data_IF_984304813598
#
_entry.id   IF_984304813598
#
_cell.length_a   1.000
_cell.length_b   1.000
_cell.length_c   1.000
_cell.angle_alpha   90.00
_cell.angle_beta   90.00
_cell.angle_gamma   90.00
#
_symmetry.space_group_name_H-M   'P 1'
#
loop_
_entity.id
_entity.type
_entity.pdbx_description
1 polymer ?
#
# COMPACT_ATOMS: atom_id res chain seq x y z
N UNK A 1 58.09 -27.41 -14.46
CA UNK A 1 56.85 -26.65 -13.79
C UNK A 1 55.43 -26.14 -14.35
N UNK A 2 54.93 -26.31 -14.77
CA UNK A 2 53.48 -25.83 -14.87
C UNK A 2 52.37 -25.30 -13.76
N UNK A 3 52.81 -23.93 -13.19
CA UNK A 3 52.14 -23.39 -12.02
C UNK A 3 50.59 -23.12 -12.58
N UNK A 4 49.57 -24.26 -12.07
CA UNK A 4 48.37 -24.13 -12.14
C UNK A 4 47.53 -22.48 -11.30
N UNK A 5 47.33 -21.68 -11.80
CA UNK A 5 46.65 -20.81 -11.28
C UNK A 5 45.22 -21.14 -11.04
N UNK A 6 45.02 -21.78 -9.47
CA UNK A 6 43.23 -21.55 -9.36
C UNK A 6 42.60 -20.30 -9.56
N UNK A 7 41.59 -19.59 -10.20
CA UNK A 7 40.95 -18.60 -9.95
C UNK A 7 39.89 -18.92 -9.20
N UNK A 8 39.66 -18.78 -7.86
CA UNK A 8 38.86 -18.70 -6.80
C UNK A 8 37.67 -17.37 -7.15
N UNK A 9 36.29 -17.62 -8.59
CA UNK A 9 35.79 -16.91 -8.25
C UNK A 9 35.03 -16.40 -7.14
N UNK A 10 34.74 -15.04 -6.65
CA UNK A 10 34.04 -14.94 -5.60
C UNK A 10 32.25 -14.91 -6.34
N UNK A 11 31.34 -15.66 -6.09
CA UNK A 11 30.08 -15.43 -6.64
C UNK A 11 29.55 -14.64 -5.21
N UNK A 12 29.43 -13.31 -5.73
CA UNK A 12 29.04 -12.04 -4.20
C UNK A 12 27.77 -12.45 -4.52
N UNK A 13 26.61 -13.77 -3.95
CA UNK A 13 25.20 -13.29 -3.58
C UNK A 13 25.00 -12.67 -3.17
N UNK A 14 24.14 -11.63 -4.02
CA UNK A 14 23.39 -10.81 -3.76
C UNK A 14 22.04 -11.08 -3.40
N UNK A 15 21.73 -11.36 -1.73
CA UNK A 15 20.72 -11.65 -0.97
C UNK A 15 19.53 -10.38 -1.56
N UNK A 16 18.78 -10.55 -2.77
CA UNK A 16 17.30 -10.17 -3.09
C UNK A 16 16.75 -10.59 -1.78
N UNK A 17 16.64 -8.88 -0.65
CA UNK A 17 15.59 -8.80 0.29
C UNK A 17 14.35 -9.22 -0.38
N UNK A 18 13.44 -10.29 -0.34
CA UNK A 18 12.14 -9.92 -0.22
C UNK A 18 11.38 -9.23 1.11
N UNK A 19 10.51 -8.13 -0.02
CA UNK A 19 9.78 -7.55 1.38
C UNK A 19 8.66 -8.25 1.64
N UNK A 20 9.19 -9.05 2.73
CA UNK A 20 8.23 -9.96 3.33
C UNK A 20 7.59 -9.50 4.72
N UNK A 21 6.19 -9.12 4.12
CA UNK A 21 5.03 -8.32 5.17
C UNK A 21 4.82 -9.80 6.32
N UNK A 22 5.04 -9.16 7.59
CA UNK A 22 4.59 -9.75 8.65
C UNK A 22 3.90 -9.31 9.56
N UNK A 23 2.58 -10.51 9.90
CA UNK A 23 1.30 -10.82 10.36
C UNK A 23 1.79 -10.90 11.62
N UNK A 24 1.03 -9.47 12.67
CA UNK A 24 1.68 -9.30 13.73
C UNK A 24 0.20 -9.02 14.69
N UNK A 25 -0.98 -8.99 14.10
CA UNK A 25 -2.00 -9.34 14.79
C UNK A 25 -2.89 -10.00 13.68
N UNK A 26 -4.00 -10.99 13.81
CA UNK A 26 -5.10 -11.32 13.09
C UNK A 26 -6.54 -11.27 13.94
N UNK A 27 -7.86 -10.86 13.93
CA UNK A 27 -8.67 -11.51 14.44
C UNK A 27 -9.82 -11.33 13.71
N UNK A 28 -10.64 -12.33 13.72
CA UNK A 28 -11.89 -12.77 12.91
C UNK A 28 -12.99 -13.26 13.92
N UNK A 29 -12.91 -12.13 15.24
CA UNK A 29 -14.57 -12.49 16.38
C UNK A 29 -14.98 -13.48 16.24
N UNK A 30 -14.59 -15.12 16.03
CA UNK A 30 -15.60 -16.01 15.96
C UNK A 30 -15.96 -16.63 17.56
N UNK A 31 -15.20 -15.98 17.94
CA UNK A 31 -15.96 -16.27 19.35
C UNK A 31 -16.96 -14.84 20.05
N UNK A 32 -17.17 -14.24 19.55
CA UNK A 32 -18.46 -13.11 19.66
C UNK A 32 -19.59 -13.85 19.16
N UNK A 33 -19.79 -14.98 20.12
CA UNK A 33 -21.10 -15.96 19.42
C UNK A 33 -22.42 -15.37 19.82
N UNK A 34 -22.65 -14.38 20.89
CA UNK A 34 -24.14 -13.70 21.37
C UNK A 34 -24.58 -12.85 20.62
N UNK A 35 -25.78 -12.48 19.79
CA UNK A 35 -26.53 -11.96 19.14
C UNK A 35 -25.78 -12.03 17.52
N UNK A 36 -26.79 -11.45 16.63
CA UNK A 36 -26.53 -11.57 15.41
C UNK A 36 -25.90 -9.84 14.87
N UNK A 37 -25.73 -9.79 13.37
CA UNK A 37 -25.48 -8.81 13.00
C UNK A 37 -26.17 -8.61 11.61
N UNK A 38 -27.29 -8.73 11.73
CA UNK A 38 -28.27 -8.86 10.27
C UNK A 38 -29.88 -8.10 10.22
N UNK A 39 -29.57 -8.09 11.49
CA UNK A 39 -31.30 -6.85 11.96
C UNK A 39 -31.27 -6.07 13.12
N UNK A 40 -31.97 -5.16 12.94
CA UNK A 40 -31.52 -4.54 14.46
C UNK A 40 -32.91 -4.80 15.51
N UNK A 41 -33.17 -6.38 15.64
CA UNK A 41 -34.57 -6.69 16.49
C UNK A 41 -34.24 -8.14 16.40
N UNK A 42 -34.46 -8.68 17.45
CA UNK A 42 -34.69 -10.38 17.28
C UNK A 42 -33.35 -10.79 17.38
N UNK A 43 -33.15 -12.11 17.00
CA UNK A 43 -32.13 -12.84 17.25
C UNK A 43 -30.50 -12.25 16.14
N UNK A 44 -31.26 -11.75 14.46
CA UNK A 44 -30.25 -11.10 14.50
C UNK A 44 -29.77 -9.59 14.79
N UNK A 45 -30.45 -9.49 16.21
CA UNK A 45 -29.41 -8.24 16.75
C UNK A 45 -28.23 -8.51 17.44
N UNK A 46 -27.52 -7.51 16.88
CA UNK A 46 -26.36 -7.31 18.44
C UNK A 46 -26.50 -7.92 19.80
N UNK A 47 -25.18 -8.31 20.56
CA UNK A 47 -25.82 -8.45 21.98
C UNK A 47 -26.32 -7.15 22.27
N UNK A 48 -26.83 -6.66 23.86
CA UNK A 48 -27.09 -5.79 24.69
C UNK A 48 -25.89 -5.25 25.61
N UNK A 49 -24.94 -6.55 25.66
CA UNK A 49 -23.91 -6.14 26.87
C UNK A 49 -23.15 -5.32 26.65
N UNK A 50 -22.67 -4.81 26.96
CA UNK A 50 -21.27 -4.36 26.88
C UNK A 50 -19.63 -5.54 27.50
N UNK A 51 -19.06 -5.83 26.41
CA UNK A 51 -18.20 -7.34 26.38
C UNK A 51 -16.85 -6.87 27.80
N UNK A 52 -16.69 -5.42 27.59
CA UNK A 52 -15.69 -4.74 28.44
C UNK A 52 -16.40 -4.37 30.01
N UNK A 53 -17.33 -4.71 30.36
CA UNK A 53 -18.12 -4.47 31.42
C UNK A 53 -18.17 -6.27 32.54
N UNK A 54 -18.00 -5.99 33.72
CA UNK A 54 -18.18 -6.85 34.43
C UNK A 54 -19.60 -7.59 34.52
N UNK A 55 -19.40 -9.01 34.50
CA UNK A 55 -20.63 -10.21 33.91
C UNK A 55 -21.45 -10.66 32.73
N UNK A 56 -20.46 -9.80 31.46
CA UNK A 56 -20.73 -9.90 30.68
C UNK A 56 -20.42 -11.27 29.97
N UNK A 57 -21.05 -11.86 29.31
CA UNK A 57 -21.73 -13.52 28.69
C UNK A 57 -20.63 -13.51 27.66
N UNK A 58 -19.63 -12.65 27.23
CA UNK A 58 -18.77 -12.88 26.35
C UNK A 58 -17.61 -11.88 26.91
N UNK A 59 -16.37 -12.94 26.82
CA UNK A 59 -15.08 -11.85 27.11
C UNK A 59 -14.75 -11.45 26.01
N UNK A 60 -13.92 -9.76 26.31
CA UNK A 60 -12.79 -9.72 25.04
C UNK A 60 -11.86 -10.45 24.70
N UNK A 61 -11.78 -10.49 23.14
CA UNK A 61 -10.96 -11.66 22.71
C UNK A 61 -9.05 -11.17 23.36
N UNK A 62 -8.27 -11.64 23.51
CA UNK A 62 -6.83 -11.39 24.16
C UNK A 62 -5.73 -10.49 22.98
N UNK A 63 -6.57 -10.25 21.28
CA UNK A 63 -5.98 -9.81 20.77
C UNK A 63 -6.55 -7.94 21.03
N UNK A 64 -7.72 -7.44 21.76
CA UNK A 64 -8.43 -6.45 21.78
C UNK A 64 -8.76 -6.93 23.20
N UNK A 65 -8.08 -6.30 24.28
CA UNK A 65 -8.29 -6.46 25.52
C UNK A 65 -8.53 -5.18 26.19
N UNK A 66 -9.08 -4.35 25.59
CA UNK A 66 -9.57 -3.11 25.99
C UNK A 66 -10.22 -2.13 25.02
N UNK A 67 -11.65 -1.48 25.38
CA UNK A 67 -12.52 -0.89 24.89
C UNK A 67 -13.49 -0.74 25.37
N UNK A 68 -14.96 -0.19 24.94
CA UNK A 68 -16.03 0.66 25.54
C UNK A 68 -17.00 0.37 24.75
N UNK A 69 -18.01 -0.15 24.71
CA UNK A 69 -19.26 0.16 24.18
C UNK A 69 -19.30 -1.06 22.65
N UNK A 70 -18.69 -1.43 23.48
CA UNK A 70 -18.28 -2.92 22.21
C UNK A 70 -19.28 -4.62 22.39
N UNK A 71 -20.28 -4.78 21.25
CA UNK A 71 -20.92 -5.74 21.90
C UNK A 71 -20.75 -6.84 20.71
N UNK A 72 -20.86 -8.50 21.19
CA UNK A 72 -20.91 -9.52 20.49
C UNK A 72 -22.53 -9.47 19.36
N UNK A 73 -21.76 -9.71 18.00
CA UNK A 73 -22.58 -9.70 17.10
C UNK A 73 -22.82 -11.03 16.44
N UNK A 74 -22.50 -11.89 16.96
CA UNK A 74 -22.63 -13.55 16.02
C UNK A 74 -21.97 -13.42 14.89
N UNK A 75 -20.12 -13.03 15.99
CA UNK A 75 -18.82 -13.38 14.70
C UNK A 75 -18.77 -11.66 14.15
N UNK A 76 -19.00 -10.89 14.76
CA UNK A 76 -18.70 -9.57 14.39
C UNK A 76 -18.27 -8.89 15.75
N UNK A 77 -17.70 -8.08 16.00
CA UNK A 77 -17.72 -6.43 16.91
C UNK A 77 -18.47 -5.57 16.23
N UNK A 78 -19.63 -5.49 17.46
CA UNK A 78 -20.59 -4.09 16.75
C UNK A 78 -19.97 -2.56 18.06
N UNK A 79 -19.30 -1.48 17.55
CA UNK A 79 -18.72 -0.24 17.90
C UNK A 79 -20.28 0.50 18.10
N UNK A 80 -20.28 1.12 19.47
CA UNK A 80 -21.14 2.23 19.91
C UNK A 80 -22.69 2.08 20.07
N UNK A 81 -22.85 2.93 20.53
CA UNK A 81 -24.54 3.05 20.77
C UNK A 81 -24.93 3.79 19.61
N UNK A 82 -26.83 3.81 19.53
CA UNK A 82 -27.23 5.12 19.32
C UNK A 82 -26.93 6.40 19.06
N UNK A 83 -26.41 6.89 20.37
CA UNK A 83 -25.77 7.70 21.37
C UNK A 83 -24.42 8.00 21.98
N UNK A 84 -23.57 7.05 21.69
CA UNK A 84 -22.62 7.00 22.42
C UNK A 84 -21.38 6.30 21.59
N UNK A 85 -20.11 6.57 21.51
CA UNK A 85 -18.99 6.21 20.86
C UNK A 85 -18.15 4.98 21.43
N UNK A 86 -18.45 3.62 20.23
CA UNK A 86 -17.41 2.75 20.91
C UNK A 86 -15.83 2.77 20.09
N UNK A 87 -15.30 1.51 21.39
CA UNK A 87 -13.95 1.60 20.79
C UNK A 87 -13.57 0.48 21.20
N UNK A 88 -12.55 -0.52 20.12
CA UNK A 88 -11.44 -0.96 20.80
C UNK A 88 -9.97 -0.89 20.45
N UNK A 89 -9.29 -1.40 21.23
CA UNK A 89 -7.48 -1.35 20.89
C UNK A 89 -7.01 -2.45 21.15
N UNK A 90 -6.36 -2.42 20.21
CA UNK A 90 -5.22 -4.05 20.14
C UNK A 90 -4.72 -4.03 21.71
N UNK A 91 -4.03 -5.20 21.69
CA UNK A 91 -3.28 -5.65 22.73
C UNK A 91 -1.90 -4.53 22.07
N UNK A 92 -0.80 -4.48 23.38
CA UNK A 92 0.43 -3.71 22.20
C UNK A 92 1.55 -4.33 21.60
N UNK A 93 1.72 -3.84 20.55
CA UNK A 93 2.37 -4.54 19.35
C UNK A 93 3.63 -3.90 19.08
N UNK A 94 4.52 -4.75 18.00
CA UNK A 94 5.65 -4.45 17.85
C UNK A 94 5.63 -3.93 16.28
N UNK A 95 5.62 -2.51 15.75
CA UNK A 95 5.04 -1.89 14.61
C UNK A 95 6.66 -1.14 13.87
N UNK A 96 7.26 -1.69 14.51
CA UNK A 96 8.67 -1.25 14.27
C UNK A 96 9.58 -1.60 13.10
N UNK A 97 9.19 -2.75 12.65
CA UNK A 97 9.83 -3.56 10.91
C UNK A 97 9.99 -2.65 10.12
N UNK A 98 10.67 -2.98 9.70
CA UNK A 98 10.36 -2.42 7.69
C UNK A 98 10.09 -0.78 7.59
N UNK A 99 10.92 0.19 8.81
CA UNK A 99 10.50 1.87 8.65
C UNK A 99 9.14 2.28 8.91
N UNK A 100 8.86 0.89 10.30
CA UNK A 100 7.54 1.48 10.94
C UNK A 100 6.26 1.45 9.72
N UNK A 101 6.25 0.83 8.55
CA UNK A 101 5.15 0.78 7.35
C UNK A 101 4.61 0.01 7.44
N UNK A 102 2.95 -0.04 8.32
CA UNK A 102 1.83 -0.66 8.74
C UNK A 102 0.48 -0.67 7.98
N UNK A 103 0.52 -2.26 7.39
CA UNK A 103 -0.97 -1.74 7.05
C UNK A 103 -1.92 -2.71 7.40
N UNK A 104 -2.83 -2.24 7.94
CA UNK A 104 -4.02 -2.57 8.14
C UNK A 104 -5.22 -2.75 7.69
N UNK A 105 -5.73 -4.40 7.22
CA UNK A 105 -6.74 -4.47 6.45
C UNK A 105 -8.11 -4.97 7.40
N UNK A 106 -9.49 -4.77 7.27
CA UNK A 106 -10.48 -4.90 8.46
C UNK A 106 -11.71 -4.99 7.60
N UNK A 107 -12.88 -5.78 7.71
CA UNK A 107 -13.93 -5.60 7.72
C UNK A 107 -15.20 -4.97 8.52
N UNK A 108 -15.81 -4.31 7.36
CA UNK A 108 -16.51 -3.08 8.39
C UNK A 108 -17.73 -3.10 7.39
N UNK A 109 -19.69 -2.94 8.45
CA UNK A 109 -20.55 -2.14 7.67
C UNK A 109 -21.01 -1.61 8.65
N UNK A 110 -22.14 -0.91 8.82
CA UNK A 110 -22.89 0.28 9.32
C UNK A 110 -24.02 -0.90 9.81
N UNK A 111 -24.68 0.26 10.46
CA UNK A 111 -25.97 0.33 11.14
C UNK A 111 -27.02 0.05 10.25
N UNK A 112 -27.76 0.91 10.33
CA UNK A 112 -28.86 1.64 9.02
C UNK A 112 -28.37 1.93 7.75
N UNK A 113 -27.52 2.56 7.59
CA UNK A 113 -26.89 3.72 6.94
C UNK A 113 -25.27 3.39 6.53
N UNK A 114 -24.39 4.08 5.38
CA UNK A 114 -23.72 4.54 5.13
C UNK A 114 -22.85 5.16 6.75
N UNK A 115 -21.39 4.70 6.45
CA UNK A 115 -20.69 5.60 8.01
C UNK A 115 -19.46 5.88 7.65
N UNK A 116 -18.69 5.64 9.18
CA UNK A 116 -16.93 6.02 9.04
C UNK A 116 -16.53 4.89 10.16
N UNK A 117 -15.62 4.98 10.19
CA UNK A 117 -14.84 4.37 10.99
C UNK A 117 -13.28 5.28 11.77
N UNK A 118 -13.05 5.54 12.82
CA UNK A 118 -11.36 6.32 12.76
C UNK A 118 -10.54 4.48 12.88
N UNK A 119 -9.45 5.30 12.86
CA UNK A 119 -8.03 4.11 12.68
C UNK A 119 -7.52 4.69 13.19
N UNK A 120 -7.18 4.60 14.49
CA UNK A 120 -5.76 5.49 15.48
C UNK A 120 -4.36 4.43 15.34
N UNK A 121 -3.29 4.79 15.54
CA UNK A 121 -2.39 4.01 15.75
C UNK A 121 -1.31 5.23 17.05
N UNK A 122 -0.84 4.37 17.84
CA UNK A 122 -0.27 5.19 18.99
C UNK A 122 1.34 6.25 18.14
N UNK A 123 0.94 7.56 18.10
CA UNK A 123 1.85 8.35 17.69
C UNK A 123 1.92 8.66 15.86
N UNK A 124 0.87 8.77 15.71
CA UNK A 124 0.60 8.93 14.39
C UNK A 124 -1.07 9.75 14.61
N UNK A 125 -1.42 10.11 13.23
CA UNK A 125 -2.69 11.23 12.90
C UNK A 125 -3.73 10.20 12.49
N UNK A 126 -4.83 9.99 13.30
CA UNK A 126 -5.99 9.11 13.13
C UNK A 126 -7.03 9.26 11.72
N UNK A 127 -7.05 8.05 11.33
CA UNK A 127 -7.53 8.32 9.70
C UNK A 127 -8.96 7.40 9.91
N UNK A 128 -9.59 8.80 9.15
CA UNK A 128 -10.99 8.68 9.07
C UNK A 128 -11.58 7.54 8.26
N UNK A 129 -11.87 6.24 7.84
CA UNK A 129 -12.00 5.50 6.51
C UNK A 129 -13.95 5.50 6.57
N UNK A 130 -14.52 5.88 5.08
CA UNK A 130 -15.41 5.74 4.76
C UNK A 130 -15.90 4.11 4.53
N UNK A 131 -17.15 3.65 4.91
CA UNK A 131 -17.72 2.46 4.35
C UNK A 131 -19.41 2.77 3.85
N UNK A 132 -19.76 2.01 2.75
CA UNK A 132 -21.32 2.21 2.28
C UNK A 132 -22.39 0.85 2.56
N UNK A 133 -21.22 -0.36 2.56
CA UNK A 133 -22.26 -1.84 3.60
C UNK A 133 -22.87 -1.16 4.67
N UNK A 134 -24.33 -1.76 4.57
CA UNK A 134 -25.34 -1.80 6.10
C UNK A 134 -25.41 -3.23 6.59
N UNK A 135 -26.24 -3.21 7.86
CA UNK A 135 -25.90 -4.45 8.40
C UNK A 135 -27.44 -5.48 7.86
N UNK A 136 -28.08 -5.31 6.88
CA UNK A 136 -28.33 -6.26 5.87
C UNK A 136 -27.69 -7.10 5.00
N UNK A 137 -26.53 -6.12 4.51
CA UNK A 137 -25.34 -6.81 3.41
C UNK A 137 -24.48 -7.34 4.43
N UNK A 138 -23.64 -7.75 2.93
CA UNK A 138 -22.40 -8.20 3.25
C UNK A 138 -21.48 -6.81 3.39
N UNK A 139 -20.38 -7.28 4.57
CA UNK A 139 -19.26 -6.09 5.03
C UNK A 139 -18.33 -5.98 4.02
N UNK A 140 -17.72 -4.81 3.84
CA UNK A 140 -16.68 -4.46 2.84
C UNK A 140 -15.73 -4.52 3.38
N UNK A 141 -14.52 -5.03 2.86
CA UNK A 141 -12.74 -4.87 3.19
C UNK A 141 -12.32 -3.51 2.87
N UNK A 142 -11.80 -2.85 3.89
CA UNK A 142 -11.38 -1.44 3.91
C UNK A 142 -9.91 -1.79 4.37
N UNK A 143 -8.74 -1.40 3.91
CA UNK A 143 -7.32 -1.17 3.63
C UNK A 143 -6.69 0.48 4.41
N UNK A 144 -5.80 0.30 5.55
CA UNK A 144 -5.24 1.76 6.04
C UNK A 144 -4.11 1.57 5.99
N UNK A 145 -3.12 2.84 5.89
CA UNK A 145 -1.54 2.31 5.78
C UNK A 145 -1.32 3.29 7.00
N UNK A 146 -0.04 3.37 7.79
CA UNK A 146 0.72 4.13 8.43
C UNK A 146 1.86 3.90 8.37
N UNK A 147 2.74 4.98 8.76
CA UNK A 147 4.47 4.73 8.21
C UNK A 147 5.02 5.45 9.42
N UNK A 148 6.03 4.74 10.25
CA UNK A 148 6.83 5.33 11.33
C UNK A 148 6.57 4.71 12.77
N UNK A 149 5.57 3.63 12.47
CA UNK A 149 5.15 2.32 13.50
C UNK A 149 6.04 2.06 14.42
N UNK A 150 6.92 2.12 15.72
CA UNK A 150 7.30 1.84 16.72
C UNK A 150 6.88 0.70 17.53
N UNK A 151 7.28 0.12 18.36
CA UNK A 151 7.72 -1.05 19.20
C UNK A 151 6.68 -0.28 20.32
N UNK A 152 5.97 -0.99 20.93
CA UNK A 152 4.69 -0.70 22.11
C UNK A 152 4.13 -0.04 21.51
N UNK A 153 3.13 -0.05 20.50
CA UNK A 153 2.10 0.35 19.63
C UNK A 153 0.81 0.17 19.73
N UNK A 154 -0.32 0.54 19.65
CA UNK A 154 -1.60 0.05 20.13
C UNK A 154 -2.35 0.16 18.49
N UNK A 155 -3.62 -0.42 17.99
CA UNK A 155 -4.48 -0.28 17.09
C UNK A 155 -5.78 0.18 17.70
N UNK A 156 -6.64 1.52 17.76
CA UNK A 156 -7.82 1.41 18.33
C UNK A 156 -8.67 1.62 16.94
N UNK A 157 -9.74 0.81 17.04
CA UNK A 157 -10.92 1.45 15.96
C UNK A 157 -11.80 1.64 17.08
N UNK A 158 -12.76 3.34 16.38
CA UNK A 158 -13.32 3.73 17.05
C UNK A 158 -14.63 4.27 16.18
N UNK A 159 -15.92 4.52 16.88
CA UNK A 159 -16.53 4.76 16.09
C UNK A 159 -16.96 6.67 16.10
N UNK A 160 -16.82 7.86 15.32
CA UNK A 160 -17.08 8.91 15.55
C UNK A 160 -18.17 9.30 15.60
N UNK A 161 -18.69 10.70 16.56
CA UNK A 161 -19.83 11.34 16.60
C UNK A 161 -20.60 11.16 15.85
N UNK A 162 -20.31 11.60 14.12
CA UNK A 162 -21.09 11.29 12.92
C UNK A 162 -21.85 9.94 12.72
N UNK A 163 -21.33 9.22 13.25
CA UNK A 163 -21.14 7.62 12.63
C UNK A 163 -20.90 6.56 13.72
N UNK A 164 -22.10 6.64 14.98
CA UNK A 164 -21.54 5.86 16.36
C UNK A 164 -21.71 4.60 16.05
N UNK A 165 -22.22 4.02 15.06
CA UNK A 165 -22.59 2.49 14.93
C UNK A 165 -21.55 1.86 13.68
N UNK A 166 -20.81 0.74 13.98
CA UNK A 166 -19.94 0.43 13.34
C UNK A 166 -20.17 -1.13 13.59
N UNK A 167 -19.84 -2.00 12.61
CA UNK A 167 -19.60 -3.71 13.04
C UNK A 167 -18.49 -3.60 12.15
N UNK A 168 -17.21 -4.16 12.99
CA UNK A 168 -16.16 -4.95 12.73
C UNK A 168 -15.96 -6.29 12.73
N UNK A 169 -15.11 -6.91 11.79
CA UNK A 169 -14.25 -8.25 11.84
C UNK A 169 -13.45 -7.95 10.76
N UNK A 170 -12.61 -9.55 10.55
CA UNK A 170 -11.41 -9.80 9.83
C UNK A 170 -10.41 -8.75 9.86
N UNK A 171 -10.20 -8.50 11.12
CA UNK A 171 -8.97 -7.48 11.30
C UNK A 171 -7.60 -8.25 11.16
N UNK A 172 -6.72 -7.86 9.88
CA UNK A 172 -5.23 -8.18 10.08
C UNK A 172 -4.41 -6.75 9.87
N UNK A 173 -3.08 -6.85 10.96
CA UNK A 173 -2.59 -5.84 11.13
C UNK A 173 -1.18 -6.60 10.74
N UNK A 174 -0.67 -6.43 9.65
CA UNK A 174 0.99 -6.21 9.19
C UNK A 174 1.74 -5.21 9.33
N UNK A 175 3.13 -5.26 9.24
CA UNK A 175 4.22 -4.80 9.41
C UNK A 175 4.97 -5.05 7.99
N UNK A 176 5.61 -4.38 7.19
CA UNK A 176 6.34 -4.44 6.01
C UNK A 176 5.92 -3.63 4.44
N UNK A 177 6.84 -3.64 3.97
CA UNK A 177 6.42 -2.97 2.90
C UNK A 177 5.38 -3.61 1.46
N UNK A 178 4.23 -2.69 1.78
CA UNK A 178 2.90 -2.75 0.95
C UNK A 178 3.91 -2.52 -0.51
N UNK A 179 4.86 -3.50 -1.10
CA UNK A 179 5.07 -3.01 -2.43
C UNK A 179 4.46 -3.11 -3.38
N UNK A 180 3.28 -2.27 -3.53
CA UNK A 180 2.34 -2.38 -4.49
C UNK A 180 2.34 -0.75 -4.88
N UNK A 181 3.35 0.09 -5.09
CA UNK A 181 3.34 1.50 -5.67
C UNK A 181 3.16 1.23 -7.19
N UNK A 182 2.14 0.70 -7.69
CA UNK A 182 1.37 1.06 -9.02
C UNK A 182 1.58 2.60 -9.25
N UNK A 183 2.44 3.03 -9.03
CA UNK A 183 2.53 4.50 -9.04
C UNK A 183 3.59 4.46 -10.51
N UNK A 184 4.11 3.40 -10.49
CA UNK A 184 5.06 3.33 -12.16
C UNK A 184 3.93 2.65 -13.55
N UNK A 185 2.90 2.15 -12.92
CA UNK A 185 2.19 1.73 -14.01
C UNK A 185 0.90 2.22 -14.63
N UNK A 186 1.14 4.11 -13.77
CA UNK A 186 -0.13 4.80 -14.55
C UNK A 186 1.03 6.22 -15.19
N UNK A 187 2.37 6.09 -15.30
CA UNK A 187 2.75 6.79 -15.95
C UNK A 187 2.72 6.25 -17.72
N UNK A 188 1.53 6.21 -18.39
CA UNK A 188 1.62 5.37 -19.64
C UNK A 188 3.30 5.92 -19.97
N UNK A 189 4.37 4.92 -19.95
CA UNK A 189 5.49 5.41 -20.99
C UNK A 189 5.29 6.05 -21.53
N UNK A 190 6.15 7.27 -21.64
CA UNK A 190 5.87 8.05 -22.66
C UNK A 190 7.35 7.75 -23.71
N UNK A 191 7.38 7.05 -24.27
CA UNK A 191 8.12 6.36 -25.06
C UNK A 191 9.40 7.69 -25.50
N UNK A 192 10.43 8.19 -24.88
CA UNK A 192 11.03 9.16 -25.82
C UNK A 192 11.79 8.67 -27.05
N UNK A 193 12.14 7.82 -26.59
CA UNK A 193 13.27 6.89 -27.83
C UNK A 193 12.59 5.55 -27.97
N UNK A 194 12.02 5.17 -29.66
CA UNK A 194 10.85 4.16 -29.59
C UNK A 194 12.16 2.82 -30.04
N UNK A 195 13.47 3.30 -30.64
CA UNK A 195 14.52 2.16 -30.81
C UNK A 195 15.72 2.46 -30.04
N UNK A 196 16.16 2.16 -28.89
CA UNK A 196 17.21 1.88 -28.15
C UNK A 196 18.58 1.04 -28.98
N UNK A 197 18.09 0.24 -30.21
CA UNK A 197 18.49 -0.32 -31.15
C UNK A 197 19.53 0.40 -32.22
N UNK A 198 19.76 1.06 -32.95
CA UNK A 198 20.14 1.74 -33.83
C UNK A 198 20.33 1.34 -35.22
N UNK A 199 19.89 0.43 -36.00
CA UNK A 199 20.72 -0.61 -37.16
C UNK A 199 20.79 0.17 -38.47
N UNK A 200 19.86 1.14 -38.70
CA UNK A 200 19.67 2.17 -40.06
C UNK A 200 20.33 3.56 -40.06
N UNK A 201 20.89 3.96 -39.02
CA UNK A 201 21.51 5.25 -38.65
C UNK A 201 20.45 5.81 -38.17
N UNK A 202 19.09 5.22 -37.82
CA UNK A 202 17.80 6.59 -37.47
C UNK A 202 17.39 6.14 -36.26
N UNK A 203 16.91 7.50 -35.68
CA UNK A 203 16.33 7.36 -34.19
C UNK A 203 15.10 7.84 -34.74
N UNK A 204 14.01 6.70 -33.87
CA UNK A 204 12.76 7.30 -34.14
C UNK A 204 12.40 7.79 -32.88
N UNK A 205 11.90 8.94 -32.84
CA UNK A 205 11.17 9.53 -31.19
C UNK A 205 10.58 9.75 -31.02
N UNK A 206 9.29 9.17 -29.80
CA UNK A 206 7.98 9.46 -29.42
C UNK A 206 7.34 10.11 -28.72
N UNK A 207 8.40 11.16 -28.61
CA UNK A 207 7.76 12.92 -28.29
C UNK A 207 8.38 14.16 -28.84
N UNK A 208 7.64 14.99 -28.83
CA UNK A 208 8.57 16.49 -29.62
C UNK A 208 9.43 16.68 -28.11
N UNK A 209 10.48 16.96 -28.77
CA UNK A 209 11.51 17.78 -27.53
C UNK A 209 12.37 19.02 -28.72
N UNK A 210 12.72 19.91 -27.75
CA UNK A 210 14.15 21.02 -27.90
C UNK A 210 15.01 20.65 -27.47
N UNK A 211 15.87 21.02 -28.40
CA UNK A 211 17.42 21.53 -27.60
C UNK A 211 18.06 19.20 -27.54
N UNK A 212 17.70 18.37 -27.90
CA UNK A 212 17.72 17.12 -27.81
C UNK A 212 19.05 16.81 -28.17
N UNK A 213 20.24 16.49 -27.07
CA UNK A 213 21.54 16.17 -27.41
C UNK A 213 21.71 14.88 -26.83
N UNK A 214 22.76 14.69 -27.82
CA UNK A 214 23.29 12.91 -28.00
C UNK A 214 24.79 13.01 -27.33
N UNK A 215 24.74 12.54 -26.61
CA UNK A 215 26.38 12.30 -26.25
C UNK A 215 27.07 10.68 -26.14
N UNK A 216 28.64 11.24 -26.31
CA UNK A 216 28.89 9.77 -26.67
C UNK A 216 29.54 9.21 -24.88
N UNK A 217 30.20 8.20 -24.73
CA UNK A 217 30.45 7.11 -23.87
C UNK A 217 31.53 8.08 -22.91
N UNK A 218 32.07 9.15 -23.28
CA UNK A 218 33.28 9.96 -22.76
C UNK A 218 32.29 11.33 -22.22
N UNK A 219 31.45 11.47 -22.46
CA UNK A 219 30.35 12.56 -21.81
C UNK A 219 30.26 13.73 -22.70
N UNK A 220 30.65 13.72 -23.95
CA UNK A 220 31.11 14.59 -25.06
C UNK A 220 29.55 14.95 -25.77
N UNK A 221 28.94 15.78 -26.23
CA UNK A 221 27.84 16.58 -27.09
C UNK A 221 28.68 16.14 -28.27
N UNK A 222 27.57 15.04 -29.09
CA UNK A 222 28.33 14.46 -30.68
C UNK A 222 27.16 14.85 -31.77
N UNK A 223 25.81 15.39 -31.16
CA UNK A 223 24.64 15.66 -32.27
C UNK A 223 24.05 16.70 -31.06
N UNK A 224 23.04 17.51 -31.83
CA UNK A 224 22.01 18.44 -30.76
C UNK A 224 20.76 19.07 -31.96
N UNK A 225 19.83 18.78 -31.84
CA UNK A 225 18.81 19.17 -32.64
C UNK A 225 17.41 18.87 -31.85
N UNK A 226 16.19 19.49 -32.85
CA UNK A 226 15.09 19.63 -32.17
C UNK A 226 14.30 18.59 -32.90
N UNK A 227 13.45 17.63 -32.31
CA UNK A 227 12.34 16.37 -32.93
C UNK A 227 11.02 17.03 -32.76
N UNK A 228 9.91 16.51 -33.11
CA UNK A 228 8.62 16.13 -33.52
C UNK A 228 8.22 14.87 -32.91
N UNK A 229 7.27 14.11 -32.21
CA UNK A 229 6.54 13.15 -31.98
C UNK A 229 6.54 12.46 -33.31
N UNK A 230 7.34 11.33 -33.25
CA UNK A 230 7.01 10.06 -34.35
C UNK A 230 8.14 11.05 -35.58
N UNK A 231 8.83 11.54 -35.51
CA UNK A 231 10.40 11.90 -36.44
C UNK A 231 11.09 11.33 -35.93
N UNK A 232 11.94 10.62 -37.61
CA UNK A 232 13.40 10.34 -37.49
C UNK A 232 14.33 10.98 -37.72
N UNK A 233 15.53 10.82 -36.76
CA UNK A 233 16.53 11.78 -36.91
C UNK A 233 17.56 10.71 -37.45
N UNK A 234 18.43 11.35 -38.72
CA UNK A 234 19.28 10.34 -39.08
C UNK A 234 20.59 10.37 -38.28
N UNK A 235 21.68 9.49 -38.14
CA UNK A 235 23.06 9.65 -36.42
C UNK A 235 23.84 8.57 -37.92
N UNK A 236 23.96 8.62 -38.93
CA UNK A 236 24.32 7.73 -39.86
C UNK A 236 25.98 8.12 -40.16
N UNK A 237 26.20 9.15 -39.43
CA UNK A 237 27.44 10.12 -39.34
C UNK A 237 28.01 9.88 -38.13
N UNK A 238 27.15 8.64 -36.89
CA UNK A 238 28.17 8.72 -35.91
C UNK A 238 28.76 7.14 -35.53
N UNK A 239 29.81 6.79 -35.41
CA UNK A 239 30.66 5.16 -35.14
C UNK A 239 28.85 4.57 -34.65
N UNK A 240 29.77 3.14 -34.84
CA UNK A 240 29.08 2.34 -34.00
C UNK A 240 29.23 2.42 -32.38
N UNK A 241 28.42 2.08 -31.42
CA UNK A 241 28.57 2.31 -30.48
C UNK A 241 27.48 2.56 -29.45
N UNK A 242 27.70 3.06 -28.24
CA UNK A 242 26.85 3.35 -26.86
C UNK A 242 26.51 4.92 -26.97
N UNK A 243 25.45 5.37 -26.95
CA UNK A 243 25.03 6.94 -26.62
C UNK A 243 24.23 6.81 -25.96
N UNK A 244 24.59 7.93 -25.55
CA UNK A 244 23.19 9.15 -24.52
C UNK A 244 21.86 10.07 -24.60
N UNK A 245 21.11 9.99 -25.37
CA UNK A 245 20.08 10.87 -25.97
C UNK A 245 19.03 11.56 -24.27
N UNK A 246 19.73 13.01 -24.15
CA UNK A 246 18.64 13.28 -23.68
C UNK A 246 18.53 14.67 -24.05
N UNK A 247 16.88 15.06 -23.43
CA UNK A 247 15.74 15.96 -23.80
C UNK A 247 15.26 16.55 -22.26
N UNK A 248 14.55 17.68 -22.84
CA UNK A 248 13.61 18.62 -22.07
C UNK A 248 12.45 18.06 -22.71
N UNK A 249 11.66 17.18 -22.01
CA UNK A 249 9.98 17.23 -23.06
C UNK A 249 9.09 16.94 -21.67
N UNK A 250 8.04 18.06 -21.77
CA UNK A 250 6.58 18.76 -21.15
C UNK A 250 7.66 18.76 -19.71
N UNK A 251 8.62 19.91 -19.86
CA UNK A 251 9.19 20.18 -18.55
C UNK A 251 9.93 19.55 -17.94
N UNK A 252 10.69 17.76 -18.22
CA UNK A 252 11.16 16.90 -17.05
C UNK A 252 12.62 16.23 -18.28
N UNK A 253 13.09 16.67 -17.54
CA UNK A 253 14.54 15.73 -18.14
C UNK A 253 14.35 14.47 -18.44
N UNK A 254 14.79 14.00 -20.25
CA UNK A 254 14.92 12.74 -19.91
C UNK A 254 16.16 11.83 -20.77
N UNK A 255 16.45 10.92 -19.81
CA UNK A 255 17.61 10.38 -20.44
C UNK A 255 17.31 9.08 -21.16
N UNK A 256 17.67 8.73 -22.22
CA UNK A 256 18.02 7.46 -22.45
C UNK A 256 19.25 7.09 -23.36
N UNK A 257 19.39 5.67 -22.59
CA UNK A 257 20.82 4.98 -23.59
C UNK A 257 20.26 4.58 -25.01
N UNK A 258 21.04 4.48 -25.96
CA UNK A 258 21.02 3.47 -27.39
C UNK A 258 22.16 3.27 -27.25
N UNK A 259 22.27 1.78 -28.44
CA UNK A 259 23.28 1.31 -29.14
C UNK A 259 23.24 1.84 -30.43
N UNK A 260 23.93 1.88 -31.46
CA UNK A 260 24.07 1.88 -32.90
C UNK A 260 24.93 0.76 -33.03
N UNK A 261 24.54 0.10 -33.87
CA UNK A 261 25.35 -1.22 -34.43
C UNK A 261 25.62 -0.33 -36.04
#
# INVERSE_FOLDING_TARGET
MKKFFTVLSFVSFTAAFQAQQTVVLSENFSTFTAGGNTSNSGVGAPDVTDIYTTGASITPTANFPQGTKVYSAGGMAKLGTGSVIGSMTSKTLDLSSNGGNVTITFDVKGWSNAGTILVKVTGKADQTVSYSAVMAGMPETKTVTFTGGTAGSTVTFETPASSLRAFIDNIEIKTGNAVLAVNDAQKTKSIFVKNTLVKNGEILFGQTADKVKIFNMNGQIVKTFSVKENQNINVSDLPKGNYIVNATVNNTLVSQKIMKD
#
